data_IF_955148996732
#
_entry.id   IF_955148996732
#
_cell.length_a   1.000
_cell.length_b   1.000
_cell.length_c   1.000
_cell.angle_alpha   90.00
_cell.angle_beta   90.00
_cell.angle_gamma   90.00
#
_symmetry.space_group_name_H-M   'P 1'
#
loop_
_entity.id
_entity.type
_entity.pdbx_description
1 polymer ?
#
# COMPACT_ATOMS: atom_id res chain seq x y z
N UNK A 1 4.07 -12.63 33.56
CA UNK A 1 4.44 -11.78 32.11
C UNK A 1 5.84 -12.87 32.38
N UNK A 2 5.98 -13.45 31.66
CA UNK A 2 7.28 -14.00 31.02
C UNK A 2 8.08 -12.82 30.23
N UNK A 3 8.86 -12.48 30.46
CA UNK A 3 9.87 -11.64 29.95
C UNK A 3 10.26 -12.39 28.50
N UNK A 4 10.47 -12.34 27.34
CA UNK A 4 10.75 -12.90 26.22
C UNK A 4 12.05 -11.67 25.86
N UNK A 5 13.00 -11.67 26.37
CA UNK A 5 14.03 -10.71 25.44
C UNK A 5 14.12 -10.45 24.41
N UNK A 6 14.60 -11.66 23.51
CA UNK A 6 13.88 -11.83 22.04
C UNK A 6 13.22 -10.92 21.32
N UNK A 7 12.20 -10.98 22.49
CA UNK A 7 10.90 -9.36 21.31
C UNK A 7 11.72 -8.23 21.14
N UNK A 8 12.27 -8.29 22.06
CA UNK A 8 12.84 -6.38 21.94
C UNK A 8 14.08 -6.06 21.02
N UNK A 9 14.31 -7.81 20.77
CA UNK A 9 15.27 -7.47 19.71
C UNK A 9 14.82 -7.62 18.28
N UNK A 10 13.79 -8.24 18.24
CA UNK A 10 13.69 -8.09 16.88
C UNK A 10 12.22 -6.94 16.64
N UNK A 11 11.52 -6.44 17.72
CA UNK A 11 10.65 -5.32 17.47
C UNK A 11 11.29 -4.45 16.39
N UNK A 12 13.03 -3.57 16.41
CA UNK A 12 13.21 -2.90 15.30
C UNK A 12 13.14 -3.46 13.88
N UNK A 13 13.18 -4.51 14.21
CA UNK A 13 13.50 -5.48 12.73
C UNK A 13 12.41 -5.39 11.91
N UNK A 14 10.49 -5.99 12.31
CA UNK A 14 9.77 -5.92 12.47
C UNK A 14 9.55 -4.18 12.35
N UNK A 15 9.71 -3.34 12.85
CA UNK A 15 9.61 -1.86 11.97
C UNK A 15 10.35 -1.24 10.99
N UNK A 16 11.39 -1.80 10.41
CA UNK A 16 12.14 -1.38 9.47
C UNK A 16 11.72 -2.84 8.35
N UNK A 17 11.16 -3.49 8.39
CA UNK A 17 10.43 -4.43 7.86
C UNK A 17 9.02 -3.76 6.91
N UNK A 18 8.67 -3.79 8.02
CA UNK A 18 7.03 -2.29 7.61
C UNK A 18 7.66 -1.22 6.79
N UNK A 19 8.77 -0.65 6.85
CA UNK A 19 9.12 0.92 6.53
C UNK A 19 9.15 -0.06 4.85
N UNK A 20 10.35 -1.07 4.76
CA UNK A 20 10.41 -1.59 3.41
C UNK A 20 9.45 -2.12 2.59
N UNK A 21 8.17 -2.92 3.43
CA UNK A 21 7.38 -3.32 2.78
C UNK A 21 6.32 -2.07 2.26
N UNK A 22 6.15 -1.01 2.62
CA UNK A 22 5.36 0.35 2.72
C UNK A 22 6.24 0.85 1.51
N UNK A 23 7.31 0.85 1.54
CA UNK A 23 8.15 1.51 0.07
C UNK A 23 8.15 0.69 -1.13
N UNK A 24 8.30 -0.88 -1.00
CA UNK A 24 8.30 -1.27 -2.20
C UNK A 24 6.59 -1.77 -2.36
N UNK A 25 5.46 -1.67 -2.28
CA UNK A 25 4.22 -1.61 -2.21
C UNK A 25 3.33 -0.14 -2.81
N UNK A 26 4.48 0.57 -3.09
CA UNK A 26 4.04 2.11 -3.68
C UNK A 26 4.59 2.20 -4.68
N UNK A 27 6.30 1.27 -4.70
CA UNK A 27 6.64 1.28 -6.02
C UNK A 27 6.07 0.44 -6.88
N UNK A 28 5.63 -0.55 -6.53
CA UNK A 28 5.00 -1.71 -7.15
C UNK A 28 3.31 -0.79 -7.69
N UNK A 29 2.88 -0.50 -7.08
CA UNK A 29 1.58 0.80 -7.30
C UNK A 29 2.12 1.83 -8.43
N UNK A 30 3.06 2.55 -8.24
CA UNK A 30 3.41 3.15 -9.19
C UNK A 30 3.44 2.26 -10.81
N UNK A 31 4.27 1.52 -10.58
CA UNK A 31 4.74 0.41 -11.41
C UNK A 31 3.15 0.12 -12.19
N UNK A 32 2.60 -0.38 -11.22
CA UNK A 32 0.56 -0.87 -12.15
C UNK A 32 0.28 -0.30 -12.99
N UNK A 33 0.17 1.22 -12.50
CA UNK A 33 -0.48 2.25 -12.62
C UNK A 33 -0.04 2.71 -13.91
N UNK A 34 1.22 2.54 -14.32
CA UNK A 34 2.03 3.01 -15.41
C UNK A 34 1.82 1.84 -16.67
N UNK A 35 1.70 0.85 -16.27
CA UNK A 35 1.48 -0.29 -16.96
C UNK A 35 0.01 -0.22 -17.51
N UNK A 36 -1.14 0.03 -16.75
CA UNK A 36 -2.13 -0.30 -16.72
C UNK A 36 -2.54 0.31 -18.34
N UNK A 37 -3.51 -0.82 -18.84
CA UNK A 37 -4.17 -0.24 -19.91
C UNK A 37 -5.90 -0.09 -20.09
N UNK A 38 -5.99 1.37 -19.78
CA UNK A 38 -7.37 1.73 -19.48
C UNK A 38 -8.42 1.14 -20.88
N UNK A 39 -7.46 0.87 -21.99
CA UNK A 39 -8.34 0.30 -22.90
C UNK A 39 -8.94 -1.28 -22.61
N UNK A 40 -8.41 -1.86 -21.82
CA UNK A 40 -9.11 -3.54 -21.39
C UNK A 40 -10.29 -3.55 -20.53
N UNK A 41 -11.00 -2.11 -20.54
CA UNK A 41 -12.02 -2.39 -19.99
C UNK A 41 -13.49 -2.11 -20.55
N UNK A 42 -12.82 -3.19 -21.80
CA UNK A 42 -14.01 -2.82 -22.68
C UNK A 42 -14.76 -4.56 -22.94
N UNK A 43 -13.94 -5.61 -22.12
CA UNK A 43 -14.85 -6.95 -22.22
C UNK A 43 -15.78 -6.54 -21.02
N UNK A 44 -17.49 -6.75 -20.91
CA UNK A 44 -18.42 -6.74 -20.13
C UNK A 44 -18.50 -7.69 -18.91
N UNK A 45 -17.08 -8.70 -19.15
CA UNK A 45 -17.01 -9.71 -18.16
C UNK A 45 -15.83 -9.32 -16.82
N UNK A 46 -14.89 -8.10 -17.26
CA UNK A 46 -13.69 -7.69 -16.42
C UNK A 46 -14.36 -6.04 -15.93
N UNK A 47 -15.05 -6.25 -14.84
CA UNK A 47 -15.24 -5.30 -13.70
C UNK A 47 -14.26 -4.00 -13.06
N UNK A 48 -13.08 -4.66 -13.40
CA UNK A 48 -11.66 -4.04 -13.07
C UNK A 48 -10.91 -4.20 -13.57
N UNK A 49 -9.14 -2.96 -13.88
CA UNK A 49 -8.35 -2.89 -14.57
C UNK A 49 -7.34 -3.94 -13.74
N UNK A 50 -6.25 -4.25 -14.78
CA UNK A 50 -4.97 -5.27 -14.13
C UNK A 50 -4.35 -4.58 -13.10
N UNK A 51 -4.59 -3.44 -13.26
CA UNK A 51 -3.60 -2.73 -11.62
C UNK A 51 -3.86 -2.85 -10.51
N UNK A 52 -5.47 -3.35 -10.57
CA UNK A 52 -6.24 -3.46 -9.31
C UNK A 52 -5.87 -4.51 -8.81
N UNK A 53 -6.23 -5.54 -9.82
CA UNK A 53 -5.25 -7.29 -9.38
C UNK A 53 -3.76 -7.18 -8.93
N UNK A 54 -3.00 -6.12 -8.97
CA UNK A 54 -1.68 -6.49 -9.11
C UNK A 54 -1.72 -5.54 -7.46
N UNK A 55 -2.06 -4.53 -6.93
CA UNK A 55 -2.33 -3.71 -5.99
C UNK A 55 -3.21 -4.59 -4.76
N UNK A 56 -4.27 -5.01 -4.60
CA UNK A 56 -4.86 -6.50 -4.32
C UNK A 56 -3.43 -7.71 -3.86
N UNK A 57 -3.11 -7.48 -4.68
CA UNK A 57 -1.77 -8.89 -4.46
C UNK A 57 -0.98 -8.23 -3.59
N UNK A 58 -0.06 -7.20 -3.60
CA UNK A 58 0.42 -6.39 -2.64
C UNK A 58 0.11 -6.21 -1.72
N UNK A 59 -0.74 -6.43 -1.06
CA UNK A 59 -1.81 -6.10 0.06
C UNK A 59 -1.82 -7.39 0.59
N UNK A 60 -2.15 -8.66 -0.33
CA UNK A 60 -2.25 -9.59 0.36
C UNK A 60 -1.10 -10.18 0.78
N UNK A 61 -0.10 -10.26 0.00
CA UNK A 61 1.68 -10.68 0.50
C UNK A 61 1.75 -9.92 1.58
N UNK A 62 1.59 -8.66 1.96
CA UNK A 62 1.73 -8.07 3.14
C UNK A 62 1.56 -9.17 4.09
N UNK A 63 0.00 -9.32 4.23
CA UNK A 63 -1.00 -9.64 5.01
C UNK A 63 -0.55 -11.27 5.51
N UNK A 64 -0.39 -12.03 4.34
CA UNK A 64 0.49 -13.56 4.56
C UNK A 64 1.59 -13.59 5.63
N UNK A 65 2.79 -12.37 4.63
CA UNK A 65 3.84 -12.40 5.22
C UNK A 65 3.73 -12.13 7.03
N UNK A 66 2.99 -11.21 7.44
CA UNK A 66 2.33 -10.93 8.64
C UNK A 66 2.34 -12.19 9.72
N UNK A 67 1.43 -13.02 8.49
CA UNK A 67 0.51 -14.15 9.46
C UNK A 67 1.47 -15.32 9.63
N UNK A 68 2.11 -15.72 8.70
CA UNK A 68 3.65 -16.08 8.99
C UNK A 68 4.71 -15.78 9.89
N UNK A 69 4.96 -14.53 10.16
CA UNK A 69 5.86 -14.33 11.35
C UNK A 69 5.43 -14.82 12.42
N UNK A 70 3.68 -14.79 12.86
CA UNK A 70 3.47 -15.65 14.10
C UNK A 70 3.55 -15.01 14.78
N UNK A 71 3.99 -13.35 15.40
CA UNK A 71 4.63 -12.67 16.26
C UNK A 71 4.10 -12.62 17.56
N UNK A 72 4.39 -13.51 18.59
CA UNK A 72 3.69 -14.18 20.08
C UNK A 72 3.43 -13.11 20.84
N UNK A 73 3.58 -11.22 20.85
CA UNK A 73 3.29 -10.79 22.21
C UNK A 73 2.22 -9.79 21.68
N UNK A 74 0.91 -9.99 21.88
CA UNK A 74 -0.53 -9.84 22.04
C UNK A 74 -0.05 -7.93 21.51
N UNK A 75 -0.18 -7.27 22.68
CA UNK A 75 0.19 -6.05 22.65
C UNK A 75 0.75 -5.69 21.94
N UNK A 76 2.07 -6.06 21.64
CA UNK A 76 2.95 -5.49 20.14
C UNK A 76 2.53 -5.83 18.95
N UNK A 77 1.91 -7.30 19.07
CA UNK A 77 0.98 -7.79 17.29
C UNK A 77 -0.21 -6.68 17.19
N UNK A 78 -0.93 -6.20 18.31
CA UNK A 78 -1.67 -5.17 18.12
C UNK A 78 -1.51 -3.94 17.26
N UNK A 79 -0.47 -3.15 17.84
CA UNK A 79 0.29 -1.89 17.24
C UNK A 79 1.12 -2.10 15.89
N UNK A 80 1.68 -3.48 15.58
CA UNK A 80 1.81 -3.56 14.55
C UNK A 80 0.51 -4.15 13.29
N UNK A 81 -0.06 -4.41 13.87
CA UNK A 81 -1.24 -4.29 13.16
C UNK A 81 -2.29 -3.49 12.71
N UNK A 82 -2.53 -2.43 13.56
CA UNK A 82 -2.88 -1.41 13.53
C UNK A 82 -1.54 -0.74 12.36
N UNK A 83 -0.72 -0.40 12.59
CA UNK A 83 0.34 0.03 11.50
C UNK A 83 0.47 -0.61 10.12
N UNK A 84 -0.07 -1.59 9.73
CA UNK A 84 -0.23 -2.38 8.54
C UNK A 84 -1.68 -1.89 8.28
N UNK A 85 -2.84 -1.87 8.85
CA UNK A 85 -4.04 -1.63 8.82
C UNK A 85 -3.39 0.22 7.70
N UNK A 86 -2.89 1.05 8.45
CA UNK A 86 -2.80 2.16 8.59
C UNK A 86 -1.85 2.46 7.29
N UNK A 87 -1.25 1.86 6.50
CA UNK A 87 -0.09 1.94 5.57
C UNK A 87 -0.81 1.30 4.34
N UNK A 88 -1.64 0.28 4.89
CA UNK A 88 -2.63 -0.34 3.36
C UNK A 88 -3.34 0.05 2.77
N UNK A 89 -4.04 1.30 3.92
CA UNK A 89 -4.74 2.56 3.84
C UNK A 89 -4.73 3.81 3.13
N UNK A 90 -3.33 3.84 3.65
CA UNK A 90 -2.79 5.18 2.72
C UNK A 90 -2.10 4.66 0.91
N UNK A 91 -1.98 3.22 1.12
CA UNK A 91 -1.27 2.93 -0.22
C UNK A 91 -2.48 2.59 -1.08
N UNK A 92 -3.70 2.22 -0.64
CA UNK A 92 -4.75 2.63 -1.25
C UNK A 92 -5.17 3.77 -1.69
N UNK A 93 -5.37 4.56 -1.26
CA UNK A 93 -5.71 6.16 -1.58
C UNK A 93 -4.85 6.35 -2.25
N UNK A 94 -3.31 6.40 -2.37
CA UNK A 94 -1.99 6.56 -3.21
C UNK A 94 -2.76 6.13 -4.12
N UNK A 95 -2.96 4.70 -4.91
CA UNK A 95 -3.86 3.91 -6.08
C UNK A 95 -4.53 4.90 -6.34
N UNK A 96 -5.89 5.17 -5.59
CA UNK A 96 -6.76 6.03 -6.40
C UNK A 96 -6.50 6.93 -6.87
N UNK A 97 -5.47 8.18 -5.91
CA UNK A 97 -5.11 9.15 -6.63
C UNK A 97 -4.21 8.96 -8.01
N UNK A 98 -3.58 8.06 -8.10
CA UNK A 98 -2.87 7.94 -9.23
C UNK A 98 -3.02 7.66 -10.46
N UNK A 99 -4.44 6.95 -10.31
CA UNK A 99 -5.65 6.05 -11.13
C UNK A 99 -6.21 7.54 -11.94
N UNK A 100 -6.98 8.33 -10.65
CA UNK A 100 -7.39 9.73 -11.23
C UNK A 100 -6.17 10.58 -11.83
N UNK A 101 -5.11 10.50 -11.68
CA UNK A 101 -4.51 11.49 -12.20
C UNK A 101 -4.07 10.87 -14.08
N UNK A 102 -4.23 9.99 -13.92
CA UNK A 102 -3.84 8.83 -15.31
C UNK A 102 -5.40 9.32 -16.22
N UNK A 103 -6.31 9.10 -15.90
CA UNK A 103 -7.37 9.13 -16.28
C UNK A 103 -7.40 10.33 -17.05
N UNK A 104 -7.17 11.70 -15.92
CA UNK A 104 -7.42 12.81 -15.96
C UNK A 104 -6.90 13.58 -17.25
N UNK A 105 -5.34 12.59 -17.43
CA UNK A 105 -4.38 12.90 -18.24
C UNK A 105 -4.96 11.96 -19.71
N UNK A 106 -5.66 11.21 -19.66
CA UNK A 106 -6.35 10.55 -20.78
C UNK A 106 -7.57 11.03 -21.32
N UNK A 107 -8.08 11.67 -20.55
CA UNK A 107 -9.50 12.27 -20.78
C UNK A 107 -9.33 13.72 -19.93
N UNK A 108 -9.43 14.76 -21.20
CA UNK A 108 -9.19 16.29 -20.97
C UNK A 108 -10.59 16.60 -19.64
N UNK A 109 -10.99 15.83 -18.70
CA UNK A 109 -12.42 16.09 -18.31
C UNK A 109 -12.13 16.31 -16.72
N UNK A 110 -12.80 17.45 -16.09
CA UNK A 110 -12.23 18.10 -15.09
C UNK A 110 -12.67 17.87 -13.49
N UNK A 111 -13.15 16.24 -13.13
CA UNK A 111 -13.76 16.34 -12.25
C UNK A 111 -12.77 15.47 -10.77
N UNK A 112 -11.61 15.29 -10.69
CA UNK A 112 -10.80 14.68 -9.79
C UNK A 112 -10.47 15.60 -8.54
N UNK A 113 -10.55 16.86 -8.65
CA UNK A 113 -9.60 18.13 -8.33
C UNK A 113 -9.53 17.60 -6.59
N UNK A 114 -9.77 16.87 -6.13
CA UNK A 114 -9.95 16.93 -4.62
C UNK A 114 -8.90 16.10 -3.98
N UNK A 115 -8.40 15.16 -4.32
CA UNK A 115 -7.14 14.10 -4.32
C UNK A 115 -5.96 14.58 -4.54
N UNK A 116 -5.63 15.65 -4.71
CA UNK A 116 -4.31 16.27 -4.86
C UNK A 116 -3.55 16.71 -4.05
N UNK A 117 -3.93 16.09 -2.51
CA UNK A 117 -3.28 16.87 -1.52
C UNK A 117 -2.56 15.21 -0.65
N UNK A 118 -2.94 14.46 -0.98
CA UNK A 118 -2.29 12.48 -0.84
C UNK A 118 -0.95 12.99 -1.48
N UNK A 119 -1.31 13.11 -2.86
CA UNK A 119 0.73 12.80 -3.16
C UNK A 119 1.83 13.62 -2.28
N UNK A 120 1.28 15.16 -1.82
CA UNK A 120 2.16 15.81 -0.83
C UNK A 120 2.98 14.79 0.50
N UNK A 121 1.40 14.20 0.87
CA UNK A 121 2.07 13.25 2.10
C UNK A 121 2.56 12.18 1.95
N UNK A 122 2.74 11.70 1.08
CA UNK A 122 3.61 10.34 0.49
C UNK A 122 4.73 10.83 -0.16
N UNK A 123 5.11 12.05 -0.74
CA UNK A 123 6.56 12.43 -1.25
C UNK A 123 6.97 13.03 0.66
N UNK A 124 6.35 13.61 1.24
CA UNK A 124 7.40 14.02 2.46
C UNK A 124 7.62 12.90 3.31
N UNK A 125 6.64 11.14 3.04
CA UNK A 125 7.31 10.85 4.03
C UNK A 125 8.08 9.72 3.38
N UNK A 126 8.22 9.79 2.24
CA UNK A 126 9.63 9.38 1.55
C UNK A 126 10.98 10.39 1.11
N UNK A 127 10.80 11.61 1.83
CA UNK A 127 12.02 12.32 1.98
C UNK A 127 12.67 12.86 3.47
N UNK A 128 11.80 11.52 4.14
CA UNK A 128 12.03 12.15 5.53
C UNK A 128 13.41 10.78 5.81
N UNK A 129 13.97 9.54 5.50
CA UNK A 129 15.34 9.06 5.74
C UNK A 129 16.23 9.64 4.98
#
# INVERSE_FOLDING_TARGET
MRYRPYLVCYHPAVAVWLDMALLRAVRRIMRAVALDDLKNTVDDLVTHTGSAVDVTTVFQQIQVFWAQLDWPDPETSYVFISRILDDVCKAGVFYADQMCQKIKSSTSSSRCSRLGQSNLFFQYAFLKD
#
